data_IF_550332836344
#
_entry.id   IF_550332836344
#
_cell.length_a   1.000
_cell.length_b   1.000
_cell.length_c   1.000
_cell.angle_alpha   90.00
_cell.angle_beta   90.00
_cell.angle_gamma   90.00
#
_symmetry.space_group_name_H-M   'P 1'
#
loop_
_entity.id
_entity.type
_entity.pdbx_description
1 polymer ?
#
# COMPACT_ATOMS: atom_id res chain seq x y z
N UNK A 1 -6.98 -24.77 -2.63
CA UNK A 1 -5.78 -23.99 -2.69
C UNK A 1 -6.06 -22.92 -3.31
N UNK A 2 -5.61 -23.61 -5.22
CA UNK A 2 -5.93 -22.50 -6.15
C UNK A 2 -7.14 -21.00 -6.16
N UNK A 3 -8.41 -22.02 -5.64
CA UNK A 3 -9.37 -20.22 -5.62
C UNK A 3 -8.97 -19.42 -4.29
N UNK A 4 -8.27 -19.96 -3.31
CA UNK A 4 -8.13 -19.27 -2.19
C UNK A 4 -6.80 -18.63 -2.42
N UNK A 5 -5.86 -19.04 -3.29
CA UNK A 5 -4.91 -18.01 -3.74
C UNK A 5 -5.02 -16.92 -4.71
N UNK A 6 -6.00 -16.75 -5.28
CA UNK A 6 -6.62 -15.72 -6.25
C UNK A 6 -7.98 -15.43 -5.84
N UNK A 7 -8.36 -15.71 -4.61
CA UNK A 7 -9.07 -14.64 -3.74
C UNK A 7 -8.19 -13.82 -2.95
N UNK A 8 -7.25 -14.22 -2.08
CA UNK A 8 -6.27 -13.08 -1.70
C UNK A 8 -5.77 -12.38 -2.45
N UNK A 9 -5.06 -13.13 -3.78
CA UNK A 9 -4.44 -11.71 -4.41
C UNK A 9 -5.11 -10.53 -5.20
N UNK A 10 -6.78 -11.08 -5.05
CA UNK A 10 -7.45 -10.33 -5.64
C UNK A 10 -8.36 -9.37 -4.77
N UNK A 11 -8.60 -9.27 -3.58
CA UNK A 11 -8.95 -8.48 -2.16
C UNK A 11 -8.17 -7.07 -2.05
N UNK A 12 -7.04 -7.06 -2.37
CA UNK A 12 -6.57 -5.72 -2.34
C UNK A 12 -6.83 -4.75 -3.48
N UNK A 13 -6.87 -5.50 -4.57
CA UNK A 13 -7.51 -5.16 -6.03
C UNK A 13 -8.23 -4.30 -6.15
N UNK A 14 -9.92 -5.29 -5.56
CA UNK A 14 -10.99 -4.89 -5.37
C UNK A 14 -10.94 -3.45 -4.31
N UNK A 15 -10.48 -3.63 -3.01
CA UNK A 15 -9.91 -2.11 -2.57
C UNK A 15 -10.13 -0.91 -3.12
N UNK A 16 -8.38 -1.50 -3.97
CA UNK A 16 -8.38 -0.20 -5.02
C UNK A 16 -9.54 0.62 -6.18
N UNK A 17 -10.17 -0.72 -6.27
CA UNK A 17 -11.26 -0.61 -8.15
C UNK A 17 -12.24 0.05 -7.11
N UNK A 18 -12.72 -0.27 -5.41
CA UNK A 18 -13.75 0.14 -4.96
C UNK A 18 -13.57 1.41 -4.57
N UNK A 19 -12.32 1.48 -3.73
CA UNK A 19 -11.81 2.89 -3.64
C UNK A 19 -12.18 4.26 -4.76
N UNK A 20 -11.71 3.80 -6.20
CA UNK A 20 -11.52 4.53 -7.40
C UNK A 20 -12.93 4.75 -7.59
N UNK A 21 -14.17 4.33 -7.12
CA UNK A 21 -15.32 4.18 -7.47
C UNK A 21 -16.28 5.27 -6.88
N UNK A 22 -14.90 5.70 -5.65
CA UNK A 22 -15.53 7.08 -5.43
C UNK A 22 -15.89 8.24 -5.97
N UNK A 23 -15.16 8.68 -7.35
CA UNK A 23 -15.31 8.96 -8.06
C UNK A 23 -16.85 9.55 -9.42
N UNK A 24 -17.87 8.25 -8.89
CA UNK A 24 -18.74 8.40 -9.20
C UNK A 24 -20.11 9.35 -8.60
N UNK A 25 -19.56 9.06 -7.23
CA UNK A 25 -20.65 9.50 -6.03
C UNK A 25 -19.93 11.03 -5.78
N UNK A 26 -19.00 11.29 -5.34
CA UNK A 26 -18.43 12.77 -4.87
C UNK A 26 -18.26 13.73 -6.62
N UNK A 27 -19.45 14.73 -6.01
CA UNK A 27 -19.41 16.12 -6.95
C UNK A 27 -18.28 17.12 -6.72
N UNK A 28 -17.65 17.66 -8.00
CA UNK A 28 -16.73 18.68 -8.48
C UNK A 28 -15.61 19.07 -7.72
N UNK A 29 -16.00 19.61 -6.18
CA UNK A 29 -15.70 20.15 -5.26
C UNK A 29 -14.20 19.28 -4.64
N UNK A 30 -13.03 20.21 -5.31
CA UNK A 30 -11.65 19.60 -4.42
C UNK A 30 -11.82 19.62 -2.62
N UNK A 31 -12.26 18.21 -2.36
CA UNK A 31 -12.24 17.71 -0.69
C UNK A 31 -11.15 17.21 -0.60
N UNK A 32 -10.04 18.53 -0.33
CA UNK A 32 -9.10 18.12 0.40
C UNK A 32 -8.95 17.59 1.75
N UNK A 33 -10.04 17.94 1.93
CA UNK A 33 -10.28 17.16 3.71
C UNK A 33 -9.84 15.94 3.72
N UNK A 34 -11.27 14.93 2.82
CA UNK A 34 -11.17 13.73 2.69
C UNK A 34 -9.96 12.88 1.85
N UNK A 35 -9.54 13.59 1.46
CA UNK A 35 -8.01 13.31 0.51
C UNK A 35 -6.67 13.04 1.67
N UNK A 36 -7.01 13.71 2.71
CA UNK A 36 -6.43 13.68 4.20
C UNK A 36 -6.64 12.94 4.95
N UNK A 37 -7.78 12.87 4.82
CA UNK A 37 -8.09 11.79 6.22
C UNK A 37 -8.03 10.42 5.83
N UNK A 38 -8.40 10.16 4.01
CA UNK A 38 -8.39 8.81 3.98
C UNK A 38 -6.33 8.37 3.71
N UNK A 39 -5.45 9.50 3.59
CA UNK A 39 -4.23 9.44 3.81
C UNK A 39 -3.81 9.22 5.19
N UNK A 40 -4.63 9.80 6.04
CA UNK A 40 -4.93 9.11 7.58
C UNK A 40 -4.63 7.92 7.71
N UNK A 41 -5.97 7.44 7.03
CA UNK A 41 -6.46 5.81 7.52
C UNK A 41 -5.54 4.94 6.37
N UNK A 42 -5.20 4.95 5.39
CA UNK A 42 -4.35 4.44 4.98
C UNK A 42 -3.00 4.20 5.54
N UNK A 43 -2.25 5.49 6.14
CA UNK A 43 -1.23 5.49 6.79
C UNK A 43 -0.95 4.62 7.92
N UNK A 44 -2.35 4.49 8.85
CA UNK A 44 -2.66 3.96 10.06
C UNK A 44 -2.48 2.45 9.94
N UNK A 45 -3.68 1.88 8.85
CA UNK A 45 -3.12 0.67 8.45
C UNK A 45 -1.98 0.00 8.15
N UNK A 46 -0.93 0.89 7.09
CA UNK A 46 -0.05 0.57 6.95
C UNK A 46 1.03 -0.01 7.37
N UNK A 47 0.92 1.56 9.07
CA UNK A 47 2.14 0.92 10.01
C UNK A 47 1.41 -0.41 10.73
N UNK A 48 0.44 -0.18 10.87
CA UNK A 48 -0.21 -1.41 11.59
C UNK A 48 0.38 -2.92 11.13
N UNK A 49 0.10 -2.60 9.59
CA UNK A 49 0.35 -3.96 8.83
C UNK A 49 1.78 -4.39 9.22
N UNK A 50 2.82 -3.10 9.05
CA UNK A 50 4.20 -3.33 9.43
C UNK A 50 5.02 -3.94 10.27
N UNK A 51 4.03 -3.58 11.64
CA UNK A 51 4.47 -4.15 12.68
C UNK A 51 4.01 -5.94 12.95
N UNK A 52 2.65 -5.88 13.01
CA UNK A 52 1.88 -6.59 13.15
C UNK A 52 2.06 -8.47 12.64
N UNK A 53 1.74 -7.40 10.97
CA UNK A 53 1.59 -8.68 9.97
C UNK A 53 3.10 -9.15 9.31
N UNK A 54 4.00 -8.25 9.60
CA UNK A 54 5.41 -8.54 8.81
C UNK A 54 6.49 -8.38 9.86
N UNK A 55 6.67 -7.49 10.50
CA UNK A 55 7.73 -7.47 11.72
C UNK A 55 7.75 -8.74 12.64
N UNK A 56 6.77 -8.70 13.43
CA UNK A 56 6.39 -9.72 14.21
C UNK A 56 6.86 -11.35 13.86
N UNK A 57 6.12 -11.53 12.49
CA UNK A 57 6.22 -12.74 12.08
C UNK A 57 7.92 -12.95 11.28
N UNK A 58 8.29 -11.68 10.83
CA UNK A 58 10.19 -11.92 10.74
C UNK A 58 10.72 -12.47 12.34
N UNK A 59 10.69 -11.81 13.18
CA UNK A 59 11.15 -12.31 14.28
C UNK A 59 10.70 -12.93 15.25
N UNK A 60 9.71 -13.52 14.86
CA UNK A 60 9.97 -14.83 15.43
C UNK A 60 9.78 -16.14 15.13
N UNK A 61 10.41 -15.85 13.67
CA UNK A 61 11.21 -17.01 12.78
C UNK A 61 12.70 -16.73 12.74
N UNK A 62 13.22 -15.78 13.13
CA UNK A 62 14.48 -15.02 13.08
C UNK A 62 15.58 -14.66 14.03
N UNK A 63 16.19 -15.15 14.81
CA UNK A 63 16.70 -14.88 16.00
C UNK A 63 17.96 -13.81 15.86
N UNK A 64 18.65 -13.66 14.15
CA UNK A 64 19.41 -13.06 13.88
C UNK A 64 19.07 -12.07 14.00
N UNK A 65 18.61 -10.67 15.29
CA UNK A 65 18.58 -9.07 14.58
C UNK A 65 18.66 -8.63 13.33
N UNK A 66 20.04 -8.68 13.05
CA UNK A 66 20.79 -7.90 12.26
C UNK A 66 19.94 -8.57 10.32
N UNK A 67 19.80 -9.47 10.64
CA UNK A 67 18.90 -9.95 9.03
C UNK A 67 17.81 -9.08 9.07
N UNK A 68 17.00 -9.04 10.59
CA UNK A 68 15.75 -8.07 10.30
C UNK A 68 15.78 -6.34 9.95
N UNK A 69 17.08 -6.26 10.79
CA UNK A 69 17.28 -4.89 10.83
C UNK A 69 17.80 -4.08 9.08
N UNK A 70 18.71 -5.26 8.60
CA UNK A 70 19.15 -5.21 7.04
C UNK A 70 17.97 -5.30 6.25
N UNK A 71 17.17 -6.27 6.41
CA UNK A 71 15.87 -5.52 5.60
C UNK A 71 15.03 -4.98 5.81
N UNK A 72 14.78 -3.94 6.92
CA UNK A 72 14.22 -3.02 7.18
C UNK A 72 15.32 -1.82 6.18
N UNK A 73 15.76 -1.88 6.55
CA UNK A 73 16.96 -0.67 5.63
C UNK A 73 16.87 -1.14 4.67
N UNK A 74 17.31 -2.05 3.91
CA UNK A 74 17.48 -2.19 2.34
C UNK A 74 16.03 -2.55 1.89
N UNK A 75 14.88 -2.01 2.37
CA UNK A 75 13.47 -2.34 1.93
C UNK A 75 13.70 -0.53 1.81
N UNK A 76 13.65 0.41 3.03
CA UNK A 76 13.69 1.65 2.65
C UNK A 76 14.44 1.99 1.63
N UNK A 77 15.87 1.87 1.77
CA UNK A 77 16.88 2.25 0.63
C UNK A 77 16.64 2.25 -0.86
N UNK A 78 15.71 1.04 -0.93
CA UNK A 78 15.41 0.22 -2.29
C UNK A 78 14.48 1.53 -2.45
N UNK A 79 13.05 1.92 -1.82
CA UNK A 79 12.55 3.02 -2.02
C UNK A 79 12.67 4.25 -2.19
N UNK A 80 13.75 4.52 -1.29
CA UNK A 80 14.38 5.97 -1.69
C UNK A 80 15.22 6.21 -2.78
N UNK A 81 15.49 4.90 -3.39
CA UNK A 81 16.38 4.69 -4.78
C UNK A 81 15.37 4.98 -5.83
N UNK A 82 14.42 4.07 -5.99
CA UNK A 82 13.17 4.37 -6.58
C UNK A 82 12.80 6.01 -7.07
N UNK A 83 12.23 6.37 -5.55
CA UNK A 83 12.02 7.63 -5.42
C UNK A 83 12.66 8.93 -5.92
N UNK A 84 13.99 8.80 -6.31
CA UNK A 84 15.64 9.09 -6.36
C UNK A 84 15.27 9.21 -8.02
N UNK A 85 15.05 8.54 -8.76
CA UNK A 85 14.74 7.83 -9.94
C UNK A 85 13.82 8.00 -10.56
N UNK A 86 12.74 7.97 -9.95
CA UNK A 86 11.25 7.95 -11.06
C UNK A 86 10.57 9.34 -10.62
N UNK A 87 10.30 9.99 -12.10
CA UNK A 87 9.82 11.49 -11.68
C UNK A 87 8.58 11.39 -11.40
N UNK A 88 8.19 11.32 -9.95
CA UNK A 88 6.77 11.67 -9.21
C UNK A 88 6.37 12.90 -8.45
N UNK A 89 5.34 12.57 -8.47
CA UNK A 89 4.82 14.12 -7.54
C UNK A 89 3.88 13.70 -6.11
N UNK A 90 4.16 14.14 -5.05
CA UNK A 90 3.13 13.60 -3.85
C UNK A 90 1.71 14.29 -3.98
N UNK A 91 0.81 13.25 -3.63
CA UNK A 91 -0.54 13.48 -3.49
C UNK A 91 -0.84 14.86 -3.25
N UNK A 92 -1.68 15.73 -3.23
CA UNK A 92 -2.04 16.81 -2.75
C UNK A 92 -1.00 18.11 -2.68
N UNK A 93 0.61 17.57 -2.83
CA UNK A 93 1.75 18.95 -3.49
C UNK A 93 1.81 19.41 -4.71
N UNK A 94 2.38 20.37 -4.87
CA UNK A 94 2.71 20.95 -6.25
C UNK A 94 4.33 20.21 -6.45
N UNK A 95 4.93 19.93 -5.68
CA UNK A 95 6.56 19.65 -5.47
C UNK A 95 6.82 18.17 -6.76
N UNK A 96 8.15 18.55 -7.14
CA UNK A 96 8.61 17.64 -7.88
C UNK A 96 9.64 16.66 -7.87
N UNK A 97 9.51 15.35 -7.71
CA UNK A 97 10.99 14.34 -7.35
C UNK A 97 10.59 13.77 -8.38
N UNK A 98 12.77 12.87 -7.89
CA UNK A 98 13.12 12.30 -8.63
C UNK A 98 13.43 12.79 -10.35
N UNK A 99 14.11 12.12 -11.43
CA UNK A 99 14.76 12.59 -12.55
C UNK A 99 13.62 13.71 -13.08
N UNK A 100 14.71 15.08 -13.56
CA UNK A 100 13.48 15.81 -14.53
C UNK A 100 12.88 15.12 -15.27
N UNK A 101 11.61 15.52 -15.97
CA UNK A 101 10.87 14.94 -16.72
C UNK A 101 10.06 15.54 -17.65
N UNK A 102 8.78 15.89 -18.53
CA UNK A 102 8.48 16.31 -19.29
C UNK A 102 6.77 16.00 -19.21
N UNK A 103 6.75 14.81 -18.00
CA UNK A 103 5.50 14.23 -17.95
C UNK A 103 4.25 15.12 -16.95
N UNK A 104 2.96 14.72 -18.00
CA UNK A 104 1.98 15.42 -16.97
C UNK A 104 2.30 14.99 -15.41
N UNK A 105 1.73 16.22 -14.42
CA UNK A 105 1.34 15.85 -13.01
C UNK A 105 0.65 15.04 -12.81
N UNK A 106 -0.42 14.56 -13.68
CA UNK A 106 -1.25 13.19 -13.54
C UNK A 106 -0.45 12.23 -13.40
N UNK A 107 -0.29 11.97 -14.82
CA UNK A 107 0.73 10.92 -15.26
C UNK A 107 2.36 10.24 -14.04
N UNK A 108 2.41 10.88 -13.46
CA UNK A 108 3.57 11.23 -11.99
C UNK A 108 2.97 10.85 -11.05
N UNK A 109 1.85 11.33 -10.39
CA UNK A 109 0.69 10.87 -9.36
C UNK A 109 0.39 9.30 -9.47
N UNK A 110 0.12 8.86 -11.04
CA UNK A 110 -0.13 7.39 -11.47
C UNK A 110 0.52 6.66 -11.40
N UNK A 111 1.93 7.10 -11.41
CA UNK A 111 2.83 5.97 -11.38
C UNK A 111 3.43 5.75 -10.23
N UNK A 112 3.19 6.92 -9.26
CA UNK A 112 3.89 6.81 -7.85
C UNK A 112 2.66 5.80 -7.14
N UNK A 113 1.60 6.10 -7.50
CA UNK A 113 0.66 4.52 -6.42
C UNK A 113 0.83 3.57 -7.17
N UNK A 114 1.01 3.84 -8.87
CA UNK A 114 1.16 2.25 -9.17
C UNK A 114 2.61 1.37 -8.73
N UNK A 115 3.52 2.54 -8.33
CA UNK A 115 5.06 1.51 -8.11
C UNK A 115 4.82 1.21 -6.49
N UNK A 116 3.80 1.75 -5.44
CA UNK A 116 3.57 1.66 -4.23
C UNK A 116 2.82 0.53 -4.09
N UNK A 117 1.51 -0.16 -4.93
CA UNK A 117 1.50 -1.24 -4.66
C UNK A 117 1.89 -2.24 -5.59
N UNK A 118 3.65 -2.19 -5.55
CA UNK A 118 4.01 -3.61 -6.10
C UNK A 118 4.47 -4.27 -4.64
N UNK A 119 5.07 -3.70 -3.65
CA UNK A 119 5.89 -4.09 -2.36
C UNK A 119 4.58 -4.78 -1.80
N UNK A 120 3.11 -3.89 -1.94
CA UNK A 120 2.01 -4.80 -1.18
C UNK A 120 1.40 -5.86 -2.02
N UNK A 121 1.18 -6.18 -3.03
CA UNK A 121 1.15 -7.26 -4.11
C UNK A 121 2.34 -8.09 -3.35
N UNK A 122 3.78 -8.31 -3.76
CA UNK A 122 4.70 -9.03 -2.66
C UNK A 122 4.62 -9.31 -1.74
N UNK A 123 3.72 -8.29 -0.60
CA UNK A 123 3.67 -9.25 0.68
C UNK A 123 2.66 -10.26 0.96
N UNK A 124 1.87 -9.42 0.02
CA UNK A 124 0.49 -10.75 -0.04
C UNK A 124 0.87 -12.04 -0.52
N UNK A 125 1.72 -11.81 -1.56
CA UNK A 125 2.25 -13.34 -2.27
C UNK A 125 2.89 -14.32 -1.48
N UNK A 126 4.23 -13.26 -0.37
CA UNK A 126 4.94 -14.05 0.61
C UNK A 126 4.04 -14.94 1.46
N UNK A 127 2.84 -13.91 2.04
CA UNK A 127 2.14 -14.17 3.38
C UNK A 127 1.13 -15.73 2.98
N UNK A 128 0.51 -15.49 1.59
CA UNK A 128 0.25 -16.81 0.92
C UNK A 128 0.61 -17.98 0.52
N UNK A 129 1.92 -17.41 0.00
CA UNK A 129 3.28 -18.77 -0.33
C UNK A 129 3.42 -19.46 1.36
N UNK A 130 3.53 -18.78 2.22
CA UNK A 130 3.45 -19.05 3.00
C UNK A 130 2.38 -20.12 4.37
N UNK A 131 1.08 -18.82 3.78
CA UNK A 131 -0.12 -20.42 4.03
C UNK A 131 -0.06 -21.24 3.07
N UNK A 132 -0.08 -21.56 1.71
CA UNK A 132 0.31 -22.87 0.97
C UNK A 132 1.02 -23.83 1.29
N UNK A 133 2.29 -23.83 1.97
CA UNK A 133 2.71 -24.36 3.08
C UNK A 133 2.15 -25.27 3.94
N UNK A 134 1.95 -23.72 4.82
CA UNK A 134 1.38 -24.32 6.35
C UNK A 134 0.26 -24.99 6.35
N UNK A 135 -0.78 -24.83 5.67
CA UNK A 135 -2.06 -24.90 5.40
C UNK A 135 -3.39 -23.90 5.90
N UNK A 136 -2.64 -22.98 7.06
CA UNK A 136 -3.23 -21.60 7.43
C UNK A 136 -3.69 -20.63 6.91
N UNK A 137 -4.93 -20.12 6.54
CA UNK A 137 -5.04 -19.46 5.71
C UNK A 137 -5.04 -17.51 6.53
N UNK A 138 -4.91 -17.59 7.19
CA UNK A 138 -5.67 -16.93 8.87
C UNK A 138 -4.68 -15.73 8.38
N UNK A 139 -3.50 -16.00 8.79
CA UNK A 139 -2.63 -14.30 8.59
C UNK A 139 -2.48 -13.91 6.95
N UNK A 140 -2.62 -14.65 6.08
CA UNK A 140 -2.68 -14.39 4.85
C UNK A 140 -4.15 -13.46 4.26
N UNK A 141 -5.23 -14.06 5.33
CA UNK A 141 -6.50 -13.15 4.63
C UNK A 141 -6.87 -11.74 6.04
N UNK A 142 -5.62 -12.04 6.78
CA UNK A 142 -6.00 -10.62 7.69
C UNK A 142 -4.93 -9.61 6.69
N UNK A 143 -3.94 -9.70 6.74
CA UNK A 143 -2.75 -9.00 5.48
C UNK A 143 -3.78 -8.81 4.77
N UNK A 144 -4.15 -9.24 3.12
CA UNK A 144 -5.06 -9.21 2.06
C UNK A 144 -6.26 -8.55 2.83
N UNK A 145 -6.62 -8.35 3.88
CA UNK A 145 -7.99 -7.47 3.87
C UNK A 145 -7.43 -6.25 4.44
N UNK A 146 -6.59 -6.00 5.24
CA UNK A 146 -5.80 -4.71 5.80
C UNK A 146 -5.05 -4.44 4.53
N UNK A 147 -4.43 -4.69 3.66
CA UNK A 147 -4.26 -3.99 2.33
C UNK A 147 -5.33 -3.75 1.75
N UNK A 148 -6.44 -4.43 1.61
CA UNK A 148 -7.41 -3.70 0.65
C UNK A 148 -8.39 -2.69 1.45
N UNK A 149 -8.16 -2.30 2.73
CA UNK A 149 -9.20 -1.36 3.51
C UNK A 149 -8.08 -0.06 3.36
N UNK A 150 -7.21 -0.17 3.33
CA UNK A 150 -6.14 1.03 2.95
C UNK A 150 -6.45 1.27 1.50
N UNK A 151 -6.36 0.18 0.30
CA UNK A 151 -6.39 0.36 -1.00
C UNK A 151 -7.42 1.68 -1.43
N UNK A 152 -8.81 1.19 -0.35
CA UNK A 152 -9.79 1.76 -0.52
C UNK A 152 -9.76 3.26 -0.27
N UNK A 153 -8.67 3.87 0.47
CA UNK A 153 -8.71 5.19 0.52
C UNK A 153 -8.00 5.71 -0.30
N UNK A 154 -6.51 4.75 -0.98
CA UNK A 154 -5.72 4.94 -2.00
C UNK A 154 -6.34 5.30 -3.40
N UNK A 155 -7.03 4.22 -3.62
CA UNK A 155 -8.30 4.57 -4.97
C UNK A 155 -8.55 5.24 -5.36
N UNK A 156 -9.14 6.28 -3.89
CA UNK A 156 -10.08 7.27 -3.95
C UNK A 156 -9.14 8.47 -4.01
N UNK A 157 -7.83 8.92 -3.51
CA UNK A 157 -6.82 9.98 -3.89
C UNK A 157 -6.06 9.79 -5.18
N UNK A 158 -5.83 9.05 -6.06
CA UNK A 158 -5.72 8.71 -7.38
C UNK A 158 -6.97 9.57 -7.88
N UNK A 159 -8.05 8.69 -8.26
CA UNK A 159 -8.92 8.54 -9.16
C UNK A 159 -9.61 10.21 -8.78
N UNK A 160 -10.11 10.82 -7.57
CA UNK A 160 -10.45 11.75 -7.46
C UNK A 160 -9.77 13.14 -8.18
N UNK A 161 -8.35 13.62 -7.77
CA UNK A 161 -7.95 14.73 -8.58
C UNK A 161 -7.84 14.12 -10.14
N UNK A 162 -7.15 13.08 -10.36
CA UNK A 162 -7.89 12.79 -12.16
C UNK A 162 -9.06 13.82 -12.32
N UNK A 163 -10.05 13.29 -11.80
CA UNK A 163 -11.29 13.88 -12.11
C UNK A 163 -11.61 15.60 -11.97
N UNK A 164 -10.63 15.85 -11.02
CA UNK A 164 -10.30 17.68 -10.74
C UNK A 164 -9.41 18.70 -11.96
N UNK A 165 -8.78 17.27 -12.59
CA UNK A 165 -7.66 17.55 -13.53
C UNK A 165 -8.64 17.32 -15.21
N UNK A 166 -9.49 17.16 -15.22
CA UNK A 166 -10.39 17.53 -16.21
C UNK A 166 -10.99 16.44 -16.82
N UNK A 167 -10.43 14.65 -16.34
CA UNK A 167 -10.75 13.63 -16.78
C UNK A 167 -12.44 13.49 -16.65
N UNK A 168 -12.84 12.42 -17.79
CA UNK A 168 -13.75 12.05 -17.40
C UNK A 168 -14.23 10.93 -15.89
N UNK A 169 -15.42 10.62 -15.41
CA UNK A 169 -15.42 9.92 -14.17
C UNK A 169 -15.16 8.49 -14.77
N UNK A 170 -15.53 7.80 -15.66
CA UNK A 170 -14.86 6.87 -15.76
C UNK A 170 -13.24 6.59 -16.56
N UNK A 171 -13.32 7.71 -16.97
CA UNK A 171 -11.48 7.60 -17.41
C UNK A 171 -10.85 7.74 -15.86
N UNK A 172 -11.36 8.57 -14.64
CA UNK A 172 -10.82 8.75 -13.72
C UNK A 172 -10.68 7.53 -12.88
N UNK A 173 -11.96 6.99 -12.82
CA UNK A 173 -12.07 5.26 -12.33
C UNK A 173 -11.09 4.23 -13.26
N UNK A 174 -10.81 4.20 -13.74
CA UNK A 174 -10.16 3.38 -15.18
C UNK A 174 -8.82 3.31 -14.50
N UNK A 175 -8.38 4.40 -14.31
CA UNK A 175 -6.77 4.66 -14.23
C UNK A 175 -6.61 4.49 -12.63
N UNK A 176 -7.60 4.73 -11.84
CA UNK A 176 -7.45 4.40 -10.80
C UNK A 176 -7.46 3.05 -10.39
N UNK A 177 -8.58 2.42 -10.89
CA UNK A 177 -8.45 0.96 -10.62
C UNK A 177 -6.96 0.43 -11.26
N UNK A 178 -6.97 0.61 -12.44
CA UNK A 178 -5.74 0.08 -13.22
C UNK A 178 -4.40 -0.09 -12.29
N UNK A 179 -4.04 1.08 -11.21
CA UNK A 179 -3.18 0.98 -10.72
C UNK A 179 -2.85 0.31 -9.89
N UNK A 180 -3.97 -0.34 -8.97
CA UNK A 180 -3.36 -1.20 -8.23
C UNK A 180 -3.88 -2.94 -8.97
N UNK A 181 -3.51 -3.01 -10.30
CA UNK A 181 -3.37 -4.17 -11.34
C UNK A 181 -2.11 -5.02 -10.87
N UNK A 182 -1.04 -4.20 -10.43
CA UNK A 182 0.31 -4.55 -10.24
C UNK A 182 0.33 -5.49 -8.83
N UNK A 183 -1.06 -5.22 -8.28
CA UNK A 183 -1.02 -6.22 -6.89
C UNK A 183 -1.12 -7.83 -6.98
N UNK A 184 -1.74 -8.30 -7.60
CA UNK A 184 -2.12 -9.58 -7.78
C UNK A 184 -1.18 -10.17 -8.73
N UNK A 185 -0.32 -9.32 -9.96
CA UNK A 185 0.51 -9.53 -11.27
C UNK A 185 1.91 -10.08 -9.75
N UNK A 186 1.98 -9.16 -8.97
CA UNK A 186 3.61 -9.20 -8.61
C UNK A 186 3.16 -10.23 -7.11
N UNK A 187 1.85 -10.22 -6.88
CA UNK A 187 1.92 -11.32 -5.59
C UNK A 187 1.94 -12.76 -6.18
N UNK A 188 1.13 -12.69 -7.56
CA UNK A 188 1.32 -14.49 -8.19
C UNK A 188 2.52 -14.12 -8.39
N UNK A 189 3.93 -14.09 -9.07
CA UNK A 189 5.19 -13.54 -8.90
C UNK A 189 5.83 -14.24 -8.42
N UNK A 190 6.04 -13.57 -6.59
CA UNK A 190 6.15 -14.01 -5.36
C UNK A 190 5.97 -15.55 -4.96
N UNK A 191 4.27 -15.41 -5.39
CA UNK A 191 4.04 -17.41 -5.36
C UNK A 191 5.10 -18.08 -6.04
N UNK A 192 5.19 -17.63 -7.14
CA UNK A 192 5.97 -18.45 -8.19
C UNK A 192 7.36 -18.71 -7.62
N UNK A 193 7.80 -17.71 -6.87
CA UNK A 193 9.06 -17.79 -6.54
C UNK A 193 9.79 -18.22 -5.21
N UNK A 194 8.13 -18.69 -4.74
CA UNK A 194 8.19 -19.20 -3.49
C UNK A 194 9.14 -20.27 -2.39
N UNK A 195 9.62 -21.03 -3.50
CA UNK A 195 10.79 -21.77 -3.01
C UNK A 195 11.98 -21.56 -2.56
N UNK A 196 12.11 -20.20 -3.38
CA UNK A 196 13.41 -19.44 -2.73
C UNK A 196 12.79 -18.24 -1.72
N UNK A 197 11.95 -17.31 -1.85
CA UNK A 197 11.67 -16.49 -0.99
C UNK A 197 10.85 -17.01 0.00
N UNK A 198 10.48 -18.78 0.62
CA UNK A 198 10.38 -18.48 1.77
C UNK A 198 11.78 -19.66 2.86
N UNK A 199 13.00 -19.37 1.81
CA UNK A 199 14.35 -19.89 2.99
C UNK A 199 14.50 -18.51 2.99
N UNK A 200 14.28 -17.40 2.83
CA UNK A 200 14.78 -15.84 3.25
C UNK A 200 13.37 -14.82 3.63
N UNK A 201 12.54 -16.05 4.53
CA UNK A 201 11.32 -15.29 4.35
C UNK A 201 11.31 -13.99 5.87
N UNK A 202 12.31 -14.50 6.61
CA UNK A 202 12.14 -13.39 7.84
C UNK A 202 13.25 -11.92 7.05
N UNK A 203 13.82 -12.00 5.64
CA UNK A 203 14.29 -10.74 5.43
C UNK A 203 13.61 -10.28 4.10
N UNK A 204 12.47 -11.48 3.27
CA UNK A 204 11.95 -10.29 2.69
C UNK A 204 10.16 -9.76 3.07
N UNK A 205 10.35 -10.43 4.72
CA UNK A 205 8.89 -9.98 5.67
C UNK A 205 9.55 -8.75 5.77
N UNK A 206 10.52 -8.43 6.66
CA UNK A 206 11.42 -7.39 6.87
C UNK A 206 11.66 -5.93 6.21
N UNK A 207 11.98 -6.36 5.28
CA UNK A 207 12.38 -5.68 4.05
C UNK A 207 10.87 -5.23 3.46
N UNK A 208 9.73 -5.47 2.79
CA UNK A 208 8.57 -5.39 3.01
C UNK A 208 8.19 -4.05 4.24
N UNK A 209 8.23 -4.76 5.28
CA UNK A 209 7.76 -3.35 6.48
C UNK A 209 8.57 -2.21 6.32
N UNK A 210 10.13 -2.35 6.02
CA UNK A 210 10.36 -1.02 5.90
C UNK A 210 10.46 -0.38 4.57
N UNK A 211 10.12 -1.19 3.47
CA UNK A 211 9.73 -0.33 2.09
C UNK A 211 8.25 0.57 2.59
N UNK A 212 7.38 -0.07 3.20
CA UNK A 212 5.77 0.55 3.46
C UNK A 212 6.11 1.27 4.56
N UNK A 213 6.84 1.20 5.70
CA UNK A 213 7.58 2.59 6.71
C UNK A 213 7.97 3.72 6.07
N UNK A 214 8.98 3.29 5.03
CA UNK A 214 9.42 4.44 4.31
C UNK A 214 8.43 5.01 3.59
N UNK A 215 7.29 4.63 2.62
CA UNK A 215 6.23 5.34 2.30
C UNK A 215 5.06 6.26 2.69
N UNK A 216 4.94 5.24 3.96
CA UNK A 216 4.29 6.24 5.01
C UNK A 216 4.90 7.41 5.63
N UNK A 217 6.25 7.39 5.51
CA UNK A 217 6.90 8.91 6.66
C UNK A 217 7.15 9.93 5.62
N UNK A 218 7.23 9.68 4.31
CA UNK A 218 8.00 10.41 3.29
C UNK A 218 6.35 10.96 2.29
N UNK A 219 5.61 10.07 2.09
CA UNK A 219 4.60 10.57 1.32
C UNK A 219 3.09 11.02 2.25
N UNK A 220 2.84 9.59 2.92
CA UNK A 220 1.05 9.57 3.68
C UNK A 220 1.14 10.42 4.79
N UNK A 221 2.16 11.02 5.42
CA UNK A 221 1.92 11.46 6.50
C UNK A 221 2.42 13.02 6.33
N UNK A 222 3.27 13.23 5.73
CA UNK A 222 3.11 14.65 4.86
C UNK A 222 1.82 15.21 4.36
N UNK A 223 1.05 14.14 3.65
CA UNK A 223 -0.23 14.80 2.58
C UNK A 223 -1.32 14.89 4.06
N UNK A 224 -0.94 13.59 5.01
CA UNK A 224 -2.47 13.85 5.47
C UNK A 224 -2.34 15.26 6.52
N UNK A 225 -1.09 15.45 6.85
CA UNK A 225 -0.44 16.89 7.38
C UNK A 225 -0.96 18.01 7.14
N UNK A 226 -0.63 18.39 6.29
CA UNK A 226 -0.84 19.67 4.95
C UNK A 226 -2.10 20.08 5.55
N UNK A 227 -2.27 21.58 5.35
CA UNK A 227 -3.12 22.52 5.75
C UNK A 227 -3.11 22.93 7.09
N UNK A 228 -4.04 23.70 7.99
CA UNK A 228 -3.64 24.43 9.43
C UNK A 228 -4.29 23.53 10.62
N UNK A 229 -4.97 22.54 10.31
CA UNK A 229 -5.15 21.66 11.24
C UNK A 229 -5.56 20.01 10.61
N UNK A 230 -4.75 19.35 11.75
CA UNK A 230 -4.36 18.25 10.99
C UNK A 230 -5.21 16.72 12.08
N UNK A 231 -6.23 17.16 13.02
CA UNK A 231 -6.86 16.74 13.90
C UNK A 231 -7.73 15.66 13.36
N UNK A 232 -8.66 15.67 12.28
CA UNK A 232 -9.38 15.28 11.94
C UNK A 232 -8.25 13.73 10.88
N UNK A 233 -7.71 13.93 10.29
CA UNK A 233 -6.83 13.07 9.23
C UNK A 233 -6.14 12.34 10.18
N UNK A 234 -5.49 13.18 11.76
CA UNK A 234 -4.83 12.30 13.23
C UNK A 234 -6.08 11.14 13.53
N UNK A 235 -6.88 11.52 13.60
CA UNK A 235 -7.96 11.16 14.01
C UNK A 235 -8.24 9.27 12.90
N UNK A 236 -8.46 9.67 12.32
CA UNK A 236 -8.37 8.77 10.53
C UNK A 236 -7.17 7.79 10.97
N UNK A 237 -6.41 8.43 10.85
CA UNK A 237 -5.41 7.46 11.36
C UNK A 237 -4.91 6.17 12.37
N UNK A 238 -5.67 7.07 13.26
CA UNK A 238 -5.61 6.14 14.93
C UNK A 238 -6.61 5.25 14.52
N UNK A 239 -8.05 5.65 13.80
CA UNK A 239 -9.10 4.41 13.12
C UNK A 239 -8.40 3.41 12.24
N UNK A 240 -7.29 4.21 11.74
CA UNK A 240 -7.18 3.03 10.45
C UNK A 240 -6.64 1.61 11.32
N UNK A 241 -5.18 2.30 11.86
CA UNK A 241 -4.28 1.88 12.81
C UNK A 241 -5.00 0.84 13.97
N UNK A 242 -6.28 1.12 14.40
CA UNK A 242 -6.83 -0.22 15.07
C UNK A 242 -7.80 -1.11 14.38
N UNK A 243 -7.99 -0.41 13.07
CA UNK A 243 -8.78 -1.41 12.19
C UNK A 243 -7.87 -2.24 12.09
N UNK A 244 -6.74 -2.23 11.44
CA UNK A 244 -5.64 -2.90 11.35
C UNK A 244 -4.61 -3.65 12.39
N UNK A 245 -5.10 -3.48 13.81
CA UNK A 245 -4.29 -4.10 14.99
C UNK A 245 -5.54 -5.08 15.32
N UNK A 246 -6.43 -4.27 15.16
CA UNK A 246 -7.92 -5.68 15.77
C UNK A 246 -8.02 -6.66 14.71
N UNK A 247 -7.90 -6.95 13.11
CA UNK A 247 -7.43 -7.46 11.98
C UNK A 247 -6.72 -7.91 12.12
N UNK A 248 -5.60 -7.96 12.55
CA UNK A 248 -4.25 -8.72 13.12
C UNK A 248 -4.47 -9.99 14.11
N UNK A 249 -4.73 -9.33 15.25
CA UNK A 249 -5.04 -9.75 16.39
C UNK A 249 -6.48 -10.65 16.19
N UNK A 250 -7.63 -10.39 15.67
CA UNK A 250 -8.45 -11.86 15.62
C UNK A 250 -8.18 -12.39 14.89
N UNK A 251 -7.38 -12.69 13.20
CA UNK A 251 -7.64 -13.41 12.19
C UNK A 251 -5.81 -13.82 11.76
N UNK A 252 -4.89 -13.22 12.87
CA UNK A 252 -3.76 -13.91 13.10
C UNK A 252 -3.30 -14.86 13.53
#
# INVERSE_FOLDING_TARGET
MVMIMWLGLLIPFFGTTLGSAIVYFIKNKKNELLSRCFSGIASGVMVAASIWSLLIPAMEQEKNILIIVLGIFLGALLLLFLDCIVPHMHPGTNDEEGKESHFKKTTKLVFAVTLHNIPEGMAVGIVLAQAIRTGSIYAALALSIGIAIQNFPEGAILSLPLKSNGFSKHKAFLIGSLSGIVEPIFGFFTILFSNWILQCLPFCLSFAAGAMLFVVIEELVPEMAQGKHSNLPTISFLFGFCVMMVLDVILG
#
